data_IF_614275851316
#
_entry.id   IF_614275851316
#
_cell.length_a   1.000
_cell.length_b   1.000
_cell.length_c   1.000
_cell.angle_alpha   90.00
_cell.angle_beta   90.00
_cell.angle_gamma   90.00
#
_symmetry.space_group_name_H-M   'P 1'
#
loop_
_entity.id
_entity.type
_entity.pdbx_description
1 polymer ?
#
# COMPACT_ATOMS: atom_id res chain seq x y z
N UNK A 1 15.81 -3.80 20.10
CA UNK A 1 15.48 -2.81 19.17
C UNK A 1 15.92 -4.02 17.68
N UNK A 2 17.02 -3.81 17.50
CA UNK A 2 17.98 -4.21 16.06
C UNK A 2 16.99 -5.24 15.42
N UNK A 3 15.99 -6.44 16.02
CA UNK A 3 15.21 -7.19 15.15
C UNK A 3 14.00 -6.18 14.61
N UNK A 4 13.35 -4.99 14.46
CA UNK A 4 13.03 -3.92 14.20
C UNK A 4 13.25 -3.27 13.02
N UNK A 5 14.65 -3.28 12.81
CA UNK A 5 15.14 -2.68 11.67
C UNK A 5 14.63 -2.90 10.39
N UNK A 6 14.65 -4.36 9.88
CA UNK A 6 13.77 -4.88 8.68
C UNK A 6 12.37 -4.24 8.29
N UNK A 7 11.45 -3.65 9.39
CA UNK A 7 9.93 -3.27 9.50
C UNK A 7 10.15 -1.94 9.84
N UNK A 8 11.19 -0.89 10.25
CA UNK A 8 11.45 0.56 9.99
C UNK A 8 11.54 0.51 8.55
N UNK A 9 12.47 -0.27 7.79
CA UNK A 9 12.77 0.31 6.37
C UNK A 9 12.14 0.40 5.49
N UNK A 10 11.31 -1.47 5.55
CA UNK A 10 9.86 -1.61 5.03
C UNK A 10 9.05 -0.18 4.93
N UNK A 11 8.97 0.15 6.20
CA UNK A 11 7.77 1.30 6.90
C UNK A 11 8.60 2.68 5.50
N UNK A 12 9.25 2.74 5.75
CA UNK A 12 9.96 4.10 4.87
C UNK A 12 10.36 3.74 3.33
N UNK A 13 9.76 2.57 3.12
CA UNK A 13 10.05 2.49 2.02
C UNK A 13 8.40 2.63 1.31
N UNK A 14 7.21 1.97 1.82
CA UNK A 14 6.27 2.39 1.74
C UNK A 14 6.04 3.62 1.57
N UNK A 15 6.37 4.52 2.34
CA UNK A 15 6.12 5.97 2.92
C UNK A 15 6.65 6.92 1.49
N UNK A 16 8.05 6.35 0.91
CA UNK A 16 8.25 6.88 0.03
C UNK A 16 7.40 6.70 -1.22
N UNK A 17 7.14 5.32 -1.38
CA UNK A 17 6.31 4.71 -2.54
C UNK A 17 5.04 5.35 -2.57
N UNK A 18 4.37 5.76 -1.53
CA UNK A 18 3.30 6.60 -1.53
C UNK A 18 3.46 8.24 -2.17
N UNK A 19 4.59 8.48 -1.98
CA UNK A 19 4.89 10.20 -1.94
C UNK A 19 4.96 9.83 -3.46
N UNK A 20 5.89 9.09 -3.90
CA UNK A 20 6.39 8.89 -5.58
C UNK A 20 4.69 8.73 -6.32
N UNK A 21 3.32 8.06 -6.14
CA UNK A 21 2.58 7.89 -6.40
C UNK A 21 1.51 9.46 -6.37
N UNK A 22 1.51 10.17 -5.25
CA UNK A 22 1.47 11.33 -5.61
C UNK A 22 2.30 12.45 -6.55
N UNK A 23 3.59 12.31 -6.42
CA UNK A 23 4.19 13.20 -7.24
C UNK A 23 3.48 12.52 -8.82
N UNK A 24 3.14 11.48 -8.80
CA UNK A 24 3.00 11.08 -10.41
C UNK A 24 1.50 11.49 -10.55
N UNK A 25 0.62 11.87 -9.48
CA UNK A 25 -0.58 12.33 -9.90
C UNK A 25 -0.27 13.65 -10.34
N UNK A 26 0.55 14.83 -9.39
CA UNK A 26 0.75 16.27 -9.96
C UNK A 26 1.05 16.03 -10.79
N UNK A 27 2.22 15.22 -11.44
CA UNK A 27 2.75 15.25 -12.66
C UNK A 27 1.35 14.97 -13.89
N UNK A 28 0.82 14.68 -13.86
CA UNK A 28 -0.20 13.61 -14.64
C UNK A 28 -1.42 15.27 -15.12
N UNK A 29 -1.99 15.64 -13.77
CA UNK A 29 -2.28 16.90 -13.65
C UNK A 29 -1.47 17.64 -14.51
N UNK A 30 -0.27 18.19 -14.83
CA UNK A 30 0.16 18.95 -15.93
C UNK A 30 0.41 18.27 -17.19
N UNK A 31 0.44 17.21 -17.17
CA UNK A 31 0.37 15.95 -18.43
C UNK A 31 -0.64 16.45 -19.39
N UNK A 32 -2.28 16.56 -18.42
CA UNK A 32 -3.84 16.75 -19.13
C UNK A 32 -4.49 17.86 -19.27
N UNK A 33 -3.37 19.09 -18.70
CA UNK A 33 -3.79 20.36 -18.30
C UNK A 33 -4.77 20.38 -17.61
N UNK A 34 -5.19 20.00 -16.56
CA UNK A 34 -6.53 19.71 -15.83
C UNK A 34 -5.72 20.15 -14.52
N UNK A 35 -6.31 21.38 -14.36
CA UNK A 35 -5.91 22.25 -13.01
C UNK A 35 -6.19 21.40 -11.92
N UNK A 36 -5.66 21.24 -10.09
CA UNK A 36 -6.35 20.68 -9.49
C UNK A 36 -7.29 21.86 -8.75
N UNK A 37 -8.21 21.78 -8.09
CA UNK A 37 -8.18 20.37 -7.66
C UNK A 37 -9.52 20.03 -8.43
N UNK A 38 -9.42 20.06 -9.88
CA UNK A 38 -10.33 19.19 -10.57
C UNK A 38 -9.79 18.09 -11.07
N UNK A 39 -10.62 16.75 -10.73
CA UNK A 39 -10.23 15.14 -10.52
C UNK A 39 -10.73 14.60 -11.46
N UNK A 40 -11.22 15.10 -12.85
CA UNK A 40 -12.06 13.89 -13.49
C UNK A 40 -11.96 15.67 -14.87
N UNK A 41 -11.62 14.49 -15.97
CA UNK A 41 -12.08 15.02 -17.30
C UNK A 41 -11.07 14.11 -18.04
N UNK A 42 -9.86 13.45 -17.81
CA UNK A 42 -9.00 12.75 -18.47
C UNK A 42 -9.23 11.26 -17.64
N UNK A 43 -9.27 10.22 -18.77
CA UNK A 43 -9.41 9.15 -18.01
C UNK A 43 -8.19 8.26 -16.94
N UNK A 44 -6.98 8.64 -17.68
CA UNK A 44 -5.29 8.73 -17.13
C UNK A 44 -5.32 9.38 -15.76
N UNK A 45 -5.87 10.84 -15.86
CA UNK A 45 -5.79 11.23 -14.74
C UNK A 45 -6.70 10.69 -13.48
N UNK A 46 -8.23 10.24 -13.49
CA UNK A 46 -8.88 9.79 -12.88
C UNK A 46 -8.42 8.83 -12.25
N UNK A 47 -8.07 7.42 -13.29
CA UNK A 47 -7.33 5.99 -12.55
C UNK A 47 -6.05 6.37 -12.10
N UNK A 48 -5.35 7.53 -12.12
CA UNK A 48 -3.99 7.41 -11.84
C UNK A 48 -4.58 8.00 -10.11
N UNK A 49 -5.28 8.86 -10.05
CA UNK A 49 -5.69 10.02 -8.44
C UNK A 49 -6.69 8.49 -7.96
N UNK A 50 -7.37 8.11 -8.77
CA UNK A 50 -8.22 6.74 -7.79
C UNK A 50 -7.15 5.69 -7.65
N UNK A 51 -5.89 5.12 -8.47
CA UNK A 51 -4.85 4.40 -7.70
C UNK A 51 -4.09 5.18 -6.74
N UNK A 52 -4.19 6.07 -6.81
CA UNK A 52 -3.28 6.98 -5.35
C UNK A 52 -4.25 6.87 -4.11
N UNK A 53 -5.34 7.43 -4.24
CA UNK A 53 -6.63 7.55 -3.30
C UNK A 53 -6.46 6.02 -2.52
N UNK A 54 -6.46 4.91 -3.48
CA UNK A 54 -6.87 3.91 -2.32
C UNK A 54 -5.41 2.96 -1.86
N UNK A 55 -4.02 3.27 -2.19
CA UNK A 55 -3.14 3.04 -1.62
C UNK A 55 -3.24 3.83 -0.24
N UNK A 56 -3.59 5.25 -0.23
CA UNK A 56 -3.98 6.23 0.90
C UNK A 56 -4.83 5.38 1.90
N UNK A 57 -6.47 4.84 1.20
CA UNK A 57 -7.14 4.18 1.79
C UNK A 57 -6.36 2.95 2.55
N UNK A 58 -6.06 2.06 2.07
CA UNK A 58 -5.19 0.53 2.65
C UNK A 58 -3.86 0.51 3.81
N UNK A 59 -3.56 2.10 3.74
CA UNK A 59 -2.22 2.36 4.47
C UNK A 59 -2.82 2.57 5.59
N UNK A 60 -4.03 3.10 6.32
CA UNK A 60 -4.04 2.90 8.29
C UNK A 60 -4.63 1.63 8.15
N UNK A 61 -4.74 0.58 7.17
CA UNK A 61 -5.43 -1.14 7.40
C UNK A 61 -3.93 -1.63 7.85
N UNK A 62 -3.18 -1.33 6.44
CA UNK A 62 -1.58 -2.23 6.60
C UNK A 62 -0.63 -1.74 7.77
N UNK A 63 -0.31 -0.63 7.92
CA UNK A 63 0.50 -0.58 8.28
C UNK A 63 0.78 -0.09 9.91
N UNK A 64 -0.43 -0.44 10.65
CA UNK A 64 -0.49 -0.78 12.21
C UNK A 64 -0.50 -2.45 12.21
N UNK A 65 -1.17 -2.79 11.04
CA UNK A 65 -1.09 -4.52 11.40
C UNK A 65 0.05 -4.93 11.45
N UNK A 66 1.15 -4.36 10.30
CA UNK A 66 2.71 -5.11 9.81
C UNK A 66 3.34 -4.87 11.29
N UNK A 67 3.26 -3.35 12.03
CA UNK A 67 4.16 -3.11 13.11
C UNK A 67 3.22 -4.28 14.30
N UNK A 68 1.87 -4.59 14.88
CA UNK A 68 1.33 -4.84 15.72
C UNK A 68 1.71 -6.85 15.13
N UNK A 69 2.03 -7.40 13.96
CA UNK A 69 2.78 -8.65 13.78
C UNK A 69 4.10 -8.77 14.05
N UNK A 70 5.08 -8.18 14.22
CA UNK A 70 6.27 -7.11 14.10
C UNK A 70 6.51 -7.84 15.94
N UNK A 71 5.26 -6.37 16.12
CA UNK A 71 5.82 -6.91 18.03
C UNK A 71 5.31 -8.01 18.48
N UNK A 72 4.35 -8.74 18.01
CA UNK A 72 3.46 -10.08 18.70
C UNK A 72 3.59 -11.14 18.57
N UNK A 73 4.29 -11.29 17.04
CA UNK A 73 4.54 -12.34 16.06
C UNK A 73 6.02 -12.32 15.98
N UNK A 74 6.49 -12.26 14.55
CA UNK A 74 7.57 -11.97 14.06
C UNK A 74 8.03 -10.84 13.49
N UNK A 75 9.12 -9.76 13.50
CA UNK A 75 9.57 -9.10 12.61
C UNK A 75 9.74 -9.25 11.01
N UNK A 76 10.52 -10.52 11.25
CA UNK A 76 11.39 -10.97 9.56
C UNK A 76 10.28 -11.17 8.90
N UNK A 77 9.20 -12.04 9.49
CA UNK A 77 8.03 -12.77 8.53
C UNK A 77 7.06 -11.00 8.47
N UNK A 78 6.84 -10.18 9.30
CA UNK A 78 6.22 -8.70 9.07
C UNK A 78 6.46 -7.95 7.62
N UNK A 79 8.15 -7.96 8.10
CA UNK A 79 8.36 -7.52 6.93
C UNK A 79 8.29 -7.91 5.80
N UNK A 80 8.80 -8.94 5.37
CA UNK A 80 8.44 -9.74 4.28
C UNK A 80 7.10 -9.37 3.73
N UNK A 81 6.09 -10.16 4.69
CA UNK A 81 4.45 -9.21 3.89
C UNK A 81 4.61 -7.67 3.63
N UNK A 82 5.13 -7.79 4.81
CA UNK A 82 5.06 -5.89 4.12
C UNK A 82 5.67 -5.77 2.94
N UNK A 83 6.71 -6.04 2.16
CA UNK A 83 7.47 -6.03 0.73
C UNK A 83 6.71 -6.23 -0.22
N UNK A 84 5.73 -7.66 0.08
CA UNK A 84 5.04 -8.31 -0.85
C UNK A 84 3.51 -7.32 -0.74
N UNK A 85 3.43 -6.73 0.13
CA UNK A 85 2.72 -5.60 -0.27
C UNK A 85 2.65 -3.97 -0.81
N UNK A 86 3.83 -4.14 -0.66
CA UNK A 86 4.24 -2.94 -1.45
C UNK A 86 4.34 -3.01 -3.39
N UNK A 87 5.31 -4.20 -3.08
CA UNK A 87 5.29 -4.38 -4.51
C UNK A 87 3.75 -4.92 -5.19
N UNK A 88 2.58 -5.30 -4.08
CA UNK A 88 1.53 -5.85 -4.47
C UNK A 88 0.64 -4.28 -5.33
N UNK A 89 1.66 -3.58 -4.51
CA UNK A 89 0.64 -2.18 -4.65
C UNK A 89 1.07 -1.15 -5.97
N UNK A 90 2.46 -1.56 -5.84
CA UNK A 90 3.18 -0.90 -7.60
C UNK A 90 2.77 -1.59 -8.71
N UNK A 91 2.37 -2.58 -8.46
CA UNK A 91 1.86 -3.66 -9.58
C UNK A 91 0.42 -2.90 -9.60
N UNK A 92 -0.35 -3.12 -8.78
CA UNK A 92 -1.88 -2.40 -8.92
C UNK A 92 -1.87 -0.47 -9.53
N UNK A 93 -0.91 -0.20 -8.77
CA UNK A 93 -1.12 1.44 -9.36
C UNK A 93 -0.45 1.70 -11.07
N UNK A 94 0.50 0.85 -11.06
CA UNK A 94 1.36 0.89 -12.89
C UNK A 94 -0.09 0.29 -13.90
N UNK A 95 -0.54 -0.74 -13.35
CA UNK A 95 -1.39 -1.70 -13.86
C UNK A 95 -3.31 -0.39 -14.47
N UNK A 96 -3.62 -0.36 -13.31
CA UNK A 96 -4.54 1.03 -13.20
C UNK A 96 -4.63 2.24 -14.11
N UNK A 97 -3.27 2.41 -14.29
CA UNK A 97 -3.01 3.14 -14.90
C UNK A 97 -2.66 3.38 -16.41
N UNK A 98 -2.51 2.13 -16.62
CA UNK A 98 -2.56 1.66 -18.20
C UNK A 98 -4.04 1.08 -18.77
N UNK A 99 -4.62 0.06 -17.91
CA UNK A 99 -6.26 0.02 -18.14
C UNK A 99 -7.11 -0.29 -16.77
N UNK A 100 -8.44 -0.24 -16.89
CA UNK A 100 -8.97 -0.57 -15.64
C UNK A 100 -9.02 -1.64 -14.92
N UNK A 101 -9.28 -2.86 -15.70
CA UNK A 101 -8.69 -4.36 -15.42
C UNK A 101 -7.34 -4.33 -15.27
N UNK A 102 -6.57 -4.18 -15.01
CA UNK A 102 -4.81 -4.53 -14.85
C UNK A 102 -4.62 -4.44 -13.56
N UNK A 103 -5.46 -3.90 -12.70
CA UNK A 103 -5.46 -3.42 -11.32
C UNK A 103 -5.68 -4.70 -10.12
N UNK A 104 -6.04 -6.04 -10.85
CA UNK A 104 -6.70 -7.04 -10.14
C UNK A 104 -5.85 -7.83 -9.47
N UNK A 105 -4.33 -8.27 -10.26
CA UNK A 105 -3.51 -8.98 -10.17
C UNK A 105 -2.98 -7.88 -8.89
N UNK A 106 -1.68 -6.98 -9.11
CA UNK A 106 -1.66 -6.51 -7.43
C UNK A 106 -2.79 -5.60 -6.34
N UNK A 107 -4.00 -6.06 -6.86
CA UNK A 107 -5.04 -6.20 -5.47
C UNK A 107 -5.02 -7.47 -5.20
N UNK A 108 -4.83 -8.24 -5.38
CA UNK A 108 -4.99 -9.48 -5.29
C UNK A 108 -3.98 -9.92 -4.10
N UNK A 109 -2.52 -9.32 -4.83
CA UNK A 109 -1.24 -9.73 -3.80
C UNK A 109 -1.42 -9.29 -2.85
N UNK A 110 -1.52 -7.55 -2.98
CA UNK A 110 -1.68 -6.89 -1.56
C UNK A 110 -2.71 -7.31 -0.27
N UNK A 111 -3.90 -7.39 -0.89
CA UNK A 111 -5.06 -8.14 0.15
C UNK A 111 -4.76 -9.06 0.79
N UNK A 112 -4.22 -10.21 -0.17
CA UNK A 112 -3.28 -11.27 0.69
C UNK A 112 -2.59 -11.15 1.72
N UNK A 113 -1.20 -10.09 1.16
CA UNK A 113 -0.13 -9.37 2.31
C UNK A 113 -1.00 -9.02 3.79
N UNK A 114 -1.74 -8.18 3.14
CA UNK A 114 -2.50 -6.92 4.20
C UNK A 114 -3.21 -7.79 5.21
N UNK A 115 -4.43 -9.24 4.68
CA UNK A 115 -5.06 -9.52 5.62
C UNK A 115 -4.30 -10.89 6.83
N UNK A 116 -2.92 -11.29 5.86
CA UNK A 116 -2.14 -12.14 6.78
C UNK A 116 -1.72 -11.47 8.01
N UNK A 117 -1.31 -10.10 7.52
CA UNK A 117 -0.93 -9.34 8.66
C UNK A 117 -1.90 -8.70 9.63
N UNK A 118 -3.16 -8.23 9.20
CA UNK A 118 -4.29 -7.80 10.21
C UNK A 118 -4.71 -9.42 10.81
N UNK A 119 -5.19 -10.32 10.30
CA UNK A 119 -5.74 -11.36 11.15
C UNK A 119 -4.93 -11.80 11.92
N UNK A 120 -3.54 -12.45 11.58
CA UNK A 120 -2.16 -12.99 12.24
C UNK A 120 -2.20 -12.28 13.28
N UNK A 121 -2.12 -10.81 13.27
CA UNK A 121 -1.93 -9.88 14.60
C UNK A 121 -2.74 -9.90 15.26
N UNK A 122 -3.95 -10.00 15.09
CA UNK A 122 -5.67 -10.27 15.64
C UNK A 122 -5.39 -11.29 16.12
N UNK A 123 -5.61 -12.50 15.50
CA UNK A 123 -5.66 -13.94 16.28
C UNK A 123 -4.31 -14.13 17.23
N UNK A 124 -3.13 -13.68 17.01
CA UNK A 124 -2.32 -13.67 18.20
C UNK A 124 -2.58 -13.29 19.69
N UNK A 125 -2.81 -11.52 19.36
CA UNK A 125 -3.20 -10.95 20.40
C UNK A 125 -4.19 -11.59 21.05
N UNK A 126 -5.73 -11.69 20.90
CA UNK A 126 -6.71 -12.24 21.38
C UNK A 126 -6.07 -14.25 21.79
N UNK A 127 -4.91 -14.65 20.89
CA UNK A 127 -4.66 -15.87 21.78
C UNK A 127 -3.55 -15.37 23.25
N UNK A 128 -3.24 -14.43 23.30
CA UNK A 128 -2.10 -13.73 24.38
C UNK A 128 -2.86 -13.13 25.41
N UNK A 129 -4.39 -12.88 25.50
CA UNK A 129 -5.26 -12.34 26.16
C UNK A 129 -5.96 -13.42 26.99
N UNK A 130 -6.01 -14.86 26.78
CA UNK A 130 -6.63 -16.16 27.25
C UNK A 130 -5.39 -16.91 28.04
#
# INVERSE_FOLDING_TARGET
MERLYPVALVTLFCSLMIFGMAVTVARTHKKTGILAPAMTGDPLLERTIRAHANAVEWFPIFMPSMWLFAIYWNAAWASGLGLLWMIGRIAYFVGYRTAPLKRYPGFFVQSIAAFALLFGALGRIIYLML
#
